data_IF_128013265996
#
_entry.id   IF_128013265996
#
_cell.length_a   1.000
_cell.length_b   1.000
_cell.length_c   1.000
_cell.angle_alpha   90.00
_cell.angle_beta   90.00
_cell.angle_gamma   90.00
#
_symmetry.space_group_name_H-M   'P 1'
#
loop_
_entity.id
_entity.type
_entity.pdbx_description
1 polymer ?
#
# COMPACT_ATOMS: atom_id res chain seq x y z
N UNK A 1 24.69 -1.95 5.14
CA UNK A 1 23.25 -2.24 5.13
C UNK A 1 22.37 -1.52 4.28
N UNK A 2 21.52 -1.96 3.75
CA UNK A 2 20.80 -1.75 2.58
C UNK A 2 19.72 -1.23 3.20
N UNK A 3 18.77 0.16 2.25
CA UNK A 3 17.53 1.08 3.54
C UNK A 3 16.78 0.11 2.13
N UNK A 4 15.52 -0.28 3.27
CA UNK A 4 13.97 -0.60 2.10
C UNK A 4 13.55 0.36 1.45
N UNK A 5 13.14 0.61 -0.13
CA UNK A 5 12.58 1.24 -0.98
C UNK A 5 11.39 2.32 -0.47
N UNK A 6 11.05 2.00 0.59
CA UNK A 6 9.86 2.76 1.10
C UNK A 6 10.70 3.76 2.28
N UNK A 7 11.74 4.17 2.28
CA UNK A 7 12.39 4.88 3.44
C UNK A 7 13.55 5.69 2.79
N UNK A 8 13.15 5.36 1.25
CA UNK A 8 13.83 6.16 0.03
C UNK A 8 12.74 7.02 -0.29
N UNK A 9 11.56 6.64 -0.53
CA UNK A 9 10.47 7.30 -0.86
C UNK A 9 9.84 8.34 0.21
N UNK A 10 10.10 8.08 1.53
CA UNK A 10 9.98 8.82 2.78
C UNK A 10 10.83 9.69 2.87
N UNK A 11 11.97 9.34 2.63
CA UNK A 11 12.75 10.47 2.54
C UNK A 11 13.10 11.80 1.67
N UNK A 12 11.88 11.79 0.77
CA UNK A 12 11.61 12.97 -0.51
C UNK A 12 10.57 12.86 -0.74
N UNK A 13 9.04 12.27 -0.04
CA UNK A 13 8.11 12.19 -0.78
C UNK A 13 7.46 12.90 -1.35
N UNK A 14 7.64 14.63 -1.18
CA UNK A 14 7.05 15.66 -1.35
C UNK A 14 7.62 15.93 -3.47
N UNK A 15 8.80 15.07 -4.09
CA UNK A 15 9.27 14.31 -5.18
C UNK A 15 8.43 13.58 -6.00
N UNK A 16 7.72 13.00 -5.04
CA UNK A 16 7.30 12.31 -6.24
C UNK A 16 5.40 11.86 -6.03
N UNK A 17 4.74 12.61 -4.57
CA UNK A 17 3.71 12.44 -3.86
C UNK A 17 3.24 13.85 -3.80
N UNK A 18 3.57 14.83 -3.98
CA UNK A 18 3.38 16.27 -3.82
C UNK A 18 1.93 16.73 -4.01
N UNK A 19 0.59 16.96 -3.16
CA UNK A 19 -0.20 17.57 -3.41
C UNK A 19 -1.67 16.00 -4.03
N UNK A 20 -0.76 14.94 -3.92
CA UNK A 20 -1.81 13.96 -4.51
C UNK A 20 -2.10 13.15 -3.72
N UNK A 21 -3.44 12.09 -3.89
CA UNK A 21 -4.10 11.12 -3.21
C UNK A 21 -3.52 9.73 -3.25
N UNK A 22 -3.21 9.24 -2.61
CA UNK A 22 -2.58 8.05 -2.30
C UNK A 22 -3.35 6.89 -1.80
N UNK A 23 -2.97 5.66 -2.43
CA UNK A 23 -3.22 4.13 -1.91
C UNK A 23 -2.52 3.87 -1.42
N UNK A 24 -2.46 2.80 -0.28
CA UNK A 24 -1.07 1.92 0.24
C UNK A 24 -1.90 0.17 0.02
N UNK A 25 -1.30 -0.42 -0.57
CA UNK A 25 -0.82 -2.10 -0.53
C UNK A 25 0.21 -2.57 0.43
N UNK A 26 -0.63 -3.03 0.99
CA UNK A 26 0.61 -3.09 2.60
C UNK A 26 0.14 -4.66 3.07
N UNK A 27 1.43 -5.33 3.84
CA UNK A 27 1.06 -6.25 4.96
C UNK A 27 2.00 -6.08 6.38
N UNK A 28 1.86 -7.20 7.02
CA UNK A 28 2.70 -7.26 7.90
C UNK A 28 4.18 -7.12 8.33
N UNK A 29 4.95 -7.28 6.65
CA UNK A 29 6.15 -6.56 6.39
C UNK A 29 6.14 -5.22 6.43
N UNK A 30 5.58 -4.75 6.09
CA UNK A 30 5.13 -3.05 5.25
C UNK A 30 6.00 -2.03 6.66
N UNK A 31 7.02 -2.62 6.96
CA UNK A 31 7.56 -2.23 7.81
C UNK A 31 8.93 -0.89 7.35
N UNK A 32 8.86 -0.07 8.12
CA UNK A 32 10.13 1.55 8.05
C UNK A 32 11.29 0.94 9.02
N UNK A 33 12.30 1.90 8.39
CA UNK A 33 13.84 1.70 9.43
C UNK A 33 13.31 1.96 10.91
N UNK A 34 12.82 2.58 11.34
CA UNK A 34 12.06 2.70 12.78
C UNK A 34 11.26 2.02 13.11
N UNK A 35 11.21 0.72 12.77
CA UNK A 35 9.96 -0.50 12.70
C UNK A 35 8.71 -0.07 13.08
N UNK A 36 8.27 1.10 12.66
CA UNK A 36 6.94 1.67 12.49
C UNK A 36 6.64 0.76 11.19
N UNK A 37 4.96 0.63 10.98
CA UNK A 37 4.08 0.20 10.15
C UNK A 37 4.35 1.65 8.84
N UNK A 38 4.65 1.08 7.63
CA UNK A 38 4.62 2.37 6.61
C UNK A 38 3.37 3.56 6.64
N UNK A 39 2.28 3.10 6.69
CA UNK A 39 0.82 3.32 7.45
C UNK A 39 1.29 4.57 7.78
N UNK A 40 1.45 4.92 9.40
CA UNK A 40 2.11 5.64 10.15
C UNK A 40 2.83 6.96 9.86
N UNK A 41 3.50 6.88 8.72
CA UNK A 41 3.96 7.77 8.27
C UNK A 41 3.66 8.56 6.89
N UNK A 42 2.68 7.57 6.30
CA UNK A 42 1.97 8.21 5.31
C UNK A 42 0.74 9.01 6.01
N UNK A 43 0.06 8.01 7.21
CA UNK A 43 -1.29 9.13 7.30
C UNK A 43 -0.77 10.64 7.89
N UNK A 44 0.65 10.84 8.73
CA UNK A 44 1.46 11.60 9.01
C UNK A 44 2.00 12.98 8.11
N UNK A 45 2.18 12.74 7.36
CA UNK A 45 2.74 13.44 6.27
C UNK A 45 1.96 14.43 5.44
N UNK A 46 1.96 15.59 5.74
CA UNK A 46 1.40 16.77 5.16
C UNK A 46 1.40 16.89 3.41
N UNK A 47 2.60 16.57 3.12
CA UNK A 47 2.51 16.62 1.57
C UNK A 47 1.57 16.19 0.46
N UNK A 48 0.94 14.29 0.80
CA UNK A 48 -0.19 14.15 0.15
C UNK A 48 -1.57 13.74 1.14
N UNK A 49 -2.22 13.05 0.43
CA UNK A 49 -3.14 12.51 1.40
C UNK A 49 -3.35 10.82 1.06
N UNK A 50 -3.42 10.17 2.03
CA UNK A 50 -3.73 8.65 2.30
C UNK A 50 -5.34 8.50 2.27
N UNK A 51 -5.71 7.89 1.35
CA UNK A 51 -7.36 7.54 1.29
C UNK A 51 -7.25 6.44 1.36
N UNK A 52 -6.57 5.31 0.84
CA UNK A 52 -7.15 3.73 0.65
C UNK A 52 -6.09 3.20 1.55
N UNK A 53 -6.44 1.93 1.78
CA UNK A 53 -5.95 1.10 2.36
C UNK A 53 -5.88 -0.19 1.38
N UNK A 54 -4.67 -1.07 1.46
CA UNK A 54 -5.02 -2.43 0.31
C UNK A 54 -4.27 -3.49 1.07
N UNK A 55 -5.19 -4.84 1.08
CA UNK A 55 -4.17 -6.20 1.86
C UNK A 55 -3.84 -7.14 0.86
N UNK A 56 -3.34 -7.81 1.07
CA UNK A 56 -2.92 -8.75 -0.05
C UNK A 56 -3.60 -10.14 0.86
N UNK A 57 -3.68 -11.19 0.04
CA UNK A 57 -4.13 -12.80 0.75
C UNK A 57 -4.19 -13.10 2.17
N UNK A 58 -3.04 -12.78 2.95
CA UNK A 58 -3.54 -12.61 4.24
C UNK A 58 -3.36 -11.47 5.47
N UNK A 59 -4.11 -10.30 4.58
CA UNK A 59 -4.74 -9.53 5.57
C UNK A 59 -3.24 -8.68 5.91
N UNK A 60 -3.99 -6.89 6.03
CA UNK A 60 -2.99 -6.11 6.69
C UNK A 60 -1.56 -6.60 7.85
N UNK A 61 -1.95 -6.83 9.12
CA UNK A 61 -1.49 -7.66 10.27
C UNK A 61 -0.85 -9.05 10.13
N UNK A 62 -1.84 -9.86 9.08
CA UNK A 62 -1.15 -11.28 9.65
C UNK A 62 -1.93 -12.19 10.06
N UNK A 63 -3.01 -11.36 10.83
CA UNK A 63 -4.07 -12.09 11.42
C UNK A 63 -5.30 -12.58 10.95
N UNK A 64 -5.86 -12.43 9.36
CA UNK A 64 -6.44 -13.05 8.58
C UNK A 64 -5.94 -14.82 8.56
N UNK A 65 -7.44 -15.68 8.82
CA UNK A 65 -7.40 -16.75 8.36
C UNK A 65 -7.54 -16.75 6.66
N UNK A 66 -6.43 -18.14 5.90
CA UNK A 66 -6.94 -18.07 4.69
C UNK A 66 -8.26 -18.13 4.22
N UNK A 67 -8.73 -17.31 3.35
CA UNK A 67 -9.61 -17.89 2.25
C UNK A 67 -11.07 -17.05 3.16
N UNK A 68 -10.68 -15.99 4.74
CA UNK A 68 -11.93 -15.05 4.90
C UNK A 68 -11.38 -14.11 4.67
N UNK A 69 -12.52 -13.36 3.97
CA UNK A 69 -12.79 -12.21 2.87
C UNK A 69 -12.95 -11.32 4.11
N UNK A 70 -11.71 -10.08 3.80
CA UNK A 70 -11.56 -8.80 4.94
C UNK A 70 -12.40 -7.98 4.61
N UNK A 71 -13.91 -8.19 4.87
CA UNK A 71 -15.04 -7.73 4.74
C UNK A 71 -14.89 -6.27 6.14
N UNK A 72 -14.32 -5.43 5.57
CA UNK A 72 -14.58 -3.87 6.34
C UNK A 72 -13.71 -3.85 7.61
N UNK A 73 -12.51 -4.27 7.25
CA UNK A 73 -11.57 -4.24 8.56
C UNK A 73 -11.21 -2.44 8.74
N UNK A 74 -11.22 -2.02 9.56
CA UNK A 74 -10.40 -0.65 9.62
C UNK A 74 -9.14 -0.57 10.23
N UNK A 75 -8.47 0.15 9.70
CA UNK A 75 -7.08 0.14 10.16
C UNK A 75 -7.02 1.42 11.58
N UNK A 76 -6.36 0.79 12.69
CA UNK A 76 -6.97 1.64 13.96
C UNK A 76 -5.40 2.77 13.66
N UNK A 77 -4.34 2.76 12.64
CA UNK A 77 -3.61 3.55 12.83
C UNK A 77 -4.18 5.29 11.93
N UNK A 78 -4.85 4.48 10.76
CA UNK A 78 -5.38 5.62 9.79
C UNK A 78 -6.77 5.88 9.69
N UNK A 79 -7.55 5.28 10.88
CA UNK A 79 -8.74 5.63 10.08
C UNK A 79 -9.28 5.09 9.21
N UNK A 80 -9.20 4.39 8.33
CA UNK A 80 -9.29 3.88 7.08
C UNK A 80 -10.20 2.59 6.55
N UNK A 81 -11.22 2.24 6.12
CA UNK A 81 -11.08 0.97 5.64
C UNK A 81 -10.07 0.51 4.91
N UNK A 82 -10.01 -1.16 5.09
CA UNK A 82 -9.06 -2.23 4.50
C UNK A 82 -9.68 -2.22 3.49
N UNK A 83 -9.39 -2.39 2.64
CA UNK A 83 -9.62 -3.36 1.04
C UNK A 83 -9.31 -4.37 0.82
N UNK A 84 -9.34 -5.61 0.49
CA UNK A 84 -9.08 -7.31 -0.39
C UNK A 84 -8.37 -6.83 -1.62
N UNK A 85 -7.34 -6.90 -2.04
CA UNK A 85 -6.51 -7.05 -3.57
C UNK A 85 -7.19 -8.55 -3.29
N UNK A 86 -7.78 -9.84 -2.75
CA UNK A 86 -7.94 -11.11 -3.26
C UNK A 86 -9.43 -11.32 -2.59
N UNK A 87 -10.14 -11.88 -3.58
CA UNK A 87 -11.43 -12.80 -3.06
C UNK A 87 -11.61 -13.90 -3.79
N UNK A 88 -12.52 -14.56 -3.44
CA UNK A 88 -13.05 -16.09 -3.61
C UNK A 88 -13.50 -16.25 -4.97
N UNK A 89 -13.81 -15.19 -5.73
CA UNK A 89 -14.74 -15.29 -6.77
C UNK A 89 -13.71 -14.15 -8.26
N UNK A 90 -13.91 -14.77 -8.96
CA UNK A 90 -13.18 -13.87 -10.36
C UNK A 90 -13.40 -12.57 -9.93
N UNK A 91 -14.66 -11.90 -9.62
CA UNK A 91 -14.68 -10.90 -9.84
C UNK A 91 -14.69 -10.22 -8.61
N UNK A 92 -13.82 -10.58 -7.89
CA UNK A 92 -13.38 -10.36 -6.54
C UNK A 92 -12.01 -10.43 -6.68
N UNK A 93 -10.94 -10.43 -7.58
CA UNK A 93 -9.64 -10.83 -7.45
C UNK A 93 -9.34 -8.94 -8.58
N UNK A 94 -10.30 -8.31 -8.56
CA UNK A 94 -10.06 -6.58 -8.93
C UNK A 94 -10.45 -5.97 -7.98
N UNK A 95 -9.44 -4.86 -7.73
CA UNK A 95 -10.02 -4.20 -6.40
C UNK A 95 -11.20 -3.05 -6.35
N UNK A 96 -12.00 -3.00 -5.59
CA UNK A 96 -13.29 -2.40 -5.96
C UNK A 96 -13.28 -1.09 -6.89
N UNK A 97 -14.37 -0.70 -8.03
CA UNK A 97 -13.40 0.41 -8.76
C UNK A 97 -13.74 1.49 -7.76
N UNK A 98 -14.76 1.71 -6.70
CA UNK A 98 -15.08 2.49 -5.97
C UNK A 98 -13.82 3.35 -4.85
N UNK A 99 -12.60 2.39 -4.65
CA UNK A 99 -11.95 2.24 -3.61
C UNK A 99 -10.67 3.01 -4.53
N UNK A 100 -10.50 3.08 -5.78
CA UNK A 100 -9.92 3.53 -6.09
C UNK A 100 -9.87 5.34 -6.98
N UNK A 101 -11.70 5.60 -6.92
CA UNK A 101 -11.79 6.58 -7.56
C UNK A 101 -11.02 8.13 -7.41
N UNK A 102 -10.61 7.80 -6.16
CA UNK A 102 -10.22 8.82 -5.71
C UNK A 102 -8.85 9.00 -5.20
N UNK A 103 -8.02 7.53 -6.08
CA UNK A 103 -6.41 7.55 -5.48
C UNK A 103 -5.68 8.04 -6.96
N UNK A 104 -4.81 9.08 -6.93
CA UNK A 104 -4.18 9.12 -7.71
C UNK A 104 -2.72 8.56 -7.90
N UNK A 105 -2.03 7.60 -7.02
CA UNK A 105 -1.28 6.93 -7.04
C UNK A 105 -1.44 5.73 -6.04
N UNK A 106 -1.72 4.73 -6.25
CA UNK A 106 -0.98 3.17 -5.62
C UNK A 106 0.09 3.22 -5.47
N UNK A 107 0.78 2.51 -4.11
CA UNK A 107 2.00 2.04 -3.54
C UNK A 107 1.88 1.12 -3.32
N UNK A 108 3.11 -0.05 -3.72
CA UNK A 108 3.19 -1.70 -3.25
C UNK A 108 4.02 -1.24 -2.52
N UNK A 109 4.15 -2.20 -1.02
CA UNK A 109 5.34 -1.63 0.27
C UNK A 109 4.60 -2.92 0.91
N UNK A 110 5.35 -4.30 0.14
CA UNK A 110 5.38 -5.66 0.82
C UNK A 110 6.68 -6.09 0.38
N UNK A 111 7.42 -7.07 1.37
CA UNK A 111 8.70 -7.54 1.05
C UNK A 111 8.27 -8.89 0.52
N UNK A 112 9.26 -9.47 -0.54
CA UNK A 112 9.30 -10.77 -0.93
C UNK A 112 10.21 -11.16 -0.83
N UNK A 113 10.87 -12.60 -0.65
CA UNK A 113 11.77 -13.54 -0.10
C UNK A 113 13.02 -12.99 -1.42
N UNK A 114 12.54 -12.10 -2.48
CA UNK A 114 14.15 -12.56 -3.40
C UNK A 114 14.10 -11.46 -4.50
N UNK A 115 12.58 -10.52 -4.92
CA UNK A 115 12.68 -9.49 -5.52
C UNK A 115 12.61 -8.34 -5.19
N UNK A 116 13.61 -7.23 -5.48
CA UNK A 116 13.48 -6.05 -4.93
C UNK A 116 12.42 -5.30 -5.12
N UNK A 117 11.36 -4.86 -4.00
CA UNK A 117 10.39 -3.93 -3.62
C UNK A 117 9.94 -3.25 -5.13
N UNK A 118 9.05 -4.13 -5.72
CA UNK A 118 8.12 -3.49 -6.76
C UNK A 118 7.07 -2.37 -6.63
N UNK A 119 7.94 -1.01 -6.95
CA UNK A 119 6.98 -0.02 -6.61
C UNK A 119 6.03 0.23 -7.82
N UNK A 120 5.04 -0.47 -8.01
CA UNK A 120 3.97 0.37 -9.14
C UNK A 120 3.19 1.47 -8.86
N UNK A 121 2.79 2.13 -9.38
CA UNK A 121 2.17 3.54 -9.18
C UNK A 121 1.25 4.05 -10.60
N UNK A 122 -0.28 3.29 -10.60
CA UNK A 122 -0.99 3.73 -11.27
C UNK A 122 -1.30 5.28 -11.63
N UNK A 123 -1.46 6.24 -12.38
CA UNK A 123 -1.39 7.02 -13.18
C UNK A 123 -2.52 7.76 -13.89
N UNK A 124 -3.47 7.91 -14.47
CA UNK A 124 -4.70 7.90 -15.08
C UNK A 124 -5.05 6.57 -15.73
N UNK A 125 -4.79 5.36 -15.00
CA UNK A 125 -5.51 4.29 -15.29
C UNK A 125 -3.78 3.98 -15.69
N UNK A 126 -2.70 3.88 -16.33
CA UNK A 126 -1.40 3.63 -16.59
C UNK A 126 -1.02 2.76 -15.50
N UNK A 127 -0.62 1.89 -15.79
CA UNK A 127 0.69 1.30 -14.73
C UNK A 127 2.19 1.90 -15.11
N UNK A 128 2.52 2.72 -13.75
CA UNK A 128 4.30 2.61 -14.23
C UNK A 128 5.21 1.97 -13.18
N UNK A 129 5.60 1.11 -13.93
CA UNK A 129 6.70 0.63 -12.72
C UNK A 129 8.12 1.63 -12.29
N UNK A 130 8.48 1.86 -11.32
CA UNK A 130 9.87 1.89 -10.93
C UNK A 130 10.45 0.71 -10.46
N UNK A 131 11.36 -0.22 -10.90
CA UNK A 131 12.21 -1.40 -9.94
C UNK A 131 12.82 -0.44 -9.72
N UNK A 132 13.41 -0.07 -8.66
CA UNK A 132 14.95 0.67 -7.84
C UNK A 132 15.80 -0.83 -7.84
N UNK A 133 16.55 -1.64 -8.38
CA UNK A 133 17.24 -2.58 -8.33
C UNK A 133 18.45 -1.90 -7.20
N UNK A 134 18.38 -2.07 -5.93
CA UNK A 134 19.46 -2.10 -4.85
C UNK A 134 20.54 -2.87 -5.27
#
# INVERSE_FOLDING_TARGET
>A
MTLPGINQLLAQPGQYLKGKTVGLIVNHTSLTKDNQHSIAHFKSHPSFILNALFAPEHGLYGIAQDMIEIENEIDPISDLNVSSLYGITEESLEPNPDALVEVDNLIFDIQDVGAGLLHLYLHHGKMHGYLQKV
#
